data_IF_904433634994
#
_entry.id   IF_904433634994
#
_cell.length_a   1.000
_cell.length_b   1.000
_cell.length_c   1.000
_cell.angle_alpha   90.00
_cell.angle_beta   90.00
_cell.angle_gamma   90.00
#
_symmetry.space_group_name_H-M   'P 1'
#
loop_
_entity.id
_entity.type
_entity.pdbx_description
1 polymer ?
#
# COMPACT_ATOMS: atom_id res chain seq x y z
N UNK A 1 -4.42 -29.66 12.21
CA UNK A 1 -3.30 -29.14 12.93
C UNK A 1 -3.17 -27.70 13.02
N UNK A 2 -2.82 -27.27 13.97
CA UNK A 2 -2.63 -25.55 13.78
C UNK A 2 -1.34 -25.76 14.73
N UNK A 3 0.05 -25.31 14.84
CA UNK A 3 0.74 -25.14 15.45
C UNK A 3 1.07 -23.80 16.11
N UNK A 4 1.59 -23.04 17.02
CA UNK A 4 2.18 -21.67 17.03
C UNK A 4 2.43 -21.59 18.63
N UNK A 5 2.80 -20.56 18.80
CA UNK A 5 3.64 -20.08 20.05
C UNK A 5 2.28 -19.37 21.03
N UNK A 6 1.89 -19.51 22.26
CA UNK A 6 0.64 -18.79 22.99
C UNK A 6 1.88 -17.99 23.70
N UNK A 7 1.80 -16.69 22.99
CA UNK A 7 3.01 -15.83 23.46
C UNK A 7 2.85 -15.18 25.19
N UNK A 8 1.83 -15.14 25.77
CA UNK A 8 0.65 -14.79 26.47
C UNK A 8 1.59 -15.75 28.27
N UNK A 9 1.24 -16.70 27.83
CA UNK A 9 2.21 -18.02 28.92
C UNK A 9 2.83 -18.61 28.37
N UNK A 10 3.87 -18.00 27.57
CA UNK A 10 5.17 -18.43 26.73
C UNK A 10 5.42 -19.76 26.85
N UNK A 11 4.27 -20.60 25.94
CA UNK A 11 3.83 -22.56 25.19
C UNK A 11 3.43 -22.83 24.45
N UNK A 12 3.81 -23.46 23.84
CA UNK A 12 3.62 -24.34 22.29
C UNK A 12 1.74 -24.19 22.71
N UNK A 13 0.99 -24.39 21.39
CA UNK A 13 -0.11 -24.60 21.39
C UNK A 13 0.14 -25.40 20.36
N UNK A 14 -0.99 -26.81 20.19
CA UNK A 14 -1.57 -26.78 19.18
C UNK A 14 -3.20 -27.22 19.22
N UNK A 15 -4.06 -26.84 18.03
CA UNK A 15 -4.98 -27.13 17.86
C UNK A 15 -5.98 -27.67 17.09
N UNK A 16 -6.87 -28.48 16.51
CA UNK A 16 -7.91 -28.90 15.03
C UNK A 16 -8.72 -27.49 15.07
N UNK A 17 -8.41 -27.06 13.60
CA UNK A 17 -9.53 -26.14 13.28
C UNK A 17 -10.21 -26.80 12.00
N UNK A 18 -11.64 -26.84 11.57
CA UNK A 18 -12.58 -27.25 10.34
C UNK A 18 -11.77 -26.37 9.16
N UNK A 19 -11.84 -25.00 9.91
CA UNK A 19 -11.18 -23.99 8.99
C UNK A 19 -10.00 -23.04 9.36
N UNK A 20 -9.21 -22.71 8.43
CA UNK A 20 -8.36 -21.67 8.37
C UNK A 20 -8.51 -19.79 7.67
N UNK A 21 -8.46 -19.20 8.29
CA UNK A 21 -8.50 -17.81 7.32
C UNK A 21 -7.00 -17.25 7.40
N UNK A 22 -6.68 -17.32 6.44
CA UNK A 22 -5.37 -16.53 5.99
C UNK A 22 -5.49 -15.02 5.64
N UNK A 23 -5.19 -14.21 6.96
CA UNK A 23 -4.98 -12.65 6.58
C UNK A 23 -3.88 -12.36 5.64
N UNK A 24 -4.07 -12.80 4.38
CA UNK A 24 -2.80 -12.27 3.55
C UNK A 24 -2.34 -10.20 3.35
N UNK A 25 -1.39 -9.79 3.72
CA UNK A 25 -1.22 -8.83 3.41
C UNK A 25 -1.47 -8.34 1.92
N UNK A 26 -1.16 -6.49 1.65
CA UNK A 26 -1.06 -6.59 0.18
C UNK A 26 -0.10 -6.14 -0.82
N UNK A 27 0.03 -6.52 -1.78
CA UNK A 27 0.99 -6.49 -3.10
C UNK A 27 0.69 -5.25 -3.80
N UNK A 28 1.73 -4.67 -4.98
CA UNK A 28 1.22 -3.49 -5.72
C UNK A 28 0.74 -4.49 -6.73
N UNK A 29 -0.84 -3.70 -6.85
CA UNK A 29 -1.20 -3.98 -8.27
C UNK A 29 -0.30 -4.37 -9.55
N UNK A 30 -0.94 -5.50 -10.35
CA UNK A 30 -0.06 -6.23 -11.31
C UNK A 30 0.19 -5.17 -12.52
N UNK A 31 -0.09 -3.96 -12.62
CA UNK A 31 -0.58 -2.81 -13.33
C UNK A 31 1.22 -2.06 -12.56
N UNK A 32 1.29 -1.81 -11.75
CA UNK A 32 1.90 -1.02 -11.32
C UNK A 32 3.34 -0.43 -11.37
N UNK A 33 3.83 -1.71 -12.03
CA UNK A 33 5.17 -1.48 -12.35
C UNK A 33 5.26 -0.86 -14.40
N UNK A 34 4.45 -1.28 -14.58
CA UNK A 34 3.93 -0.88 -16.25
C UNK A 34 3.41 0.42 -16.45
N UNK A 35 2.62 0.87 -15.48
CA UNK A 35 2.28 2.52 -15.01
C UNK A 35 3.72 2.90 -14.67
N UNK A 36 4.36 2.76 -13.69
CA UNK A 36 5.68 3.30 -13.39
C UNK A 36 6.34 3.39 -14.67
N UNK A 37 6.87 2.96 -15.23
CA UNK A 37 7.34 2.59 -16.97
C UNK A 37 6.93 3.87 -17.73
N UNK A 38 5.50 3.82 -17.59
CA UNK A 38 5.31 4.47 -19.01
C UNK A 38 5.06 6.10 -18.89
N UNK A 39 4.80 6.06 -17.45
CA UNK A 39 5.29 7.64 -16.47
C UNK A 39 6.56 8.42 -16.05
N UNK A 40 7.26 7.29 -16.04
CA UNK A 40 8.42 7.36 -15.76
C UNK A 40 8.58 7.54 -13.95
N UNK A 41 8.00 6.72 -13.35
CA UNK A 41 7.85 7.28 -11.88
C UNK A 41 8.99 6.09 -11.08
N UNK A 42 9.23 6.55 -10.13
CA UNK A 42 10.08 5.78 -9.81
C UNK A 42 9.23 4.48 -8.62
N UNK A 43 9.44 3.70 -8.07
CA UNK A 43 9.22 2.22 -7.32
C UNK A 43 10.07 2.08 -6.26
N UNK A 44 9.58 1.97 -5.07
CA UNK A 44 10.06 1.86 -3.80
C UNK A 44 10.81 -0.36 -3.67
N UNK A 45 11.39 -0.30 -3.01
CA UNK A 45 11.92 -2.23 -2.89
C UNK A 45 10.69 -2.84 -2.68
N UNK A 46 10.05 -2.58 -2.21
CA UNK A 46 8.32 -3.54 -1.89
C UNK A 46 7.70 -3.54 -3.27
N UNK A 47 8.00 -2.57 -4.36
CA UNK A 47 7.33 -2.86 -5.52
C UNK A 47 6.23 -2.00 -5.61
N UNK A 48 5.95 -0.69 -4.81
CA UNK A 48 5.10 0.22 -4.66
C UNK A 48 5.16 1.35 -5.56
N UNK A 49 4.98 2.41 -6.12
CA UNK A 49 4.72 3.91 -6.30
C UNK A 49 5.48 4.46 -5.10
N UNK A 50 6.55 4.95 -5.78
CA UNK A 50 7.37 5.88 -4.80
C UNK A 50 7.18 7.65 -4.83
N UNK A 51 6.80 8.10 -3.47
CA UNK A 51 6.07 9.55 -3.79
C UNK A 51 7.72 10.24 -3.51
N UNK A 52 8.06 11.70 -3.92
CA UNK A 52 8.71 12.75 -4.16
C UNK A 52 9.68 12.52 -2.28
N UNK A 53 8.72 12.62 -1.59
CA UNK A 53 8.76 12.99 -0.33
C UNK A 53 8.56 11.64 0.86
N UNK A 54 8.81 11.23 1.55
CA UNK A 54 8.43 10.08 2.24
C UNK A 54 6.91 10.61 3.19
N UNK A 55 5.84 10.12 2.90
CA UNK A 55 4.38 9.81 3.85
C UNK A 55 3.43 11.67 3.26
N UNK A 56 4.34 11.96 2.25
CA UNK A 56 3.74 12.90 1.15
C UNK A 56 3.56 12.04 0.15
N UNK A 57 2.43 11.70 -0.07
CA UNK A 57 1.75 10.70 -0.74
C UNK A 57 1.71 10.74 -2.15
N UNK A 58 0.47 11.92 -2.12
CA UNK A 58 0.04 12.85 -3.59
C UNK A 58 1.06 12.91 -4.42
N UNK A 59 2.51 13.46 -3.87
CA UNK A 59 3.31 13.84 -4.68
C UNK A 59 4.47 12.64 -5.50
N UNK A 60 4.41 12.42 -7.01
CA UNK A 60 5.06 11.54 -7.51
C UNK A 60 6.24 12.48 -7.49
N UNK A 61 6.88 13.34 -7.76
CA UNK A 61 7.98 14.20 -7.94
C UNK A 61 8.03 14.41 -9.82
N UNK A 62 7.06 13.87 -10.27
CA UNK A 62 6.73 14.95 -11.77
C UNK A 62 5.72 15.53 -11.87
N UNK A 63 5.99 16.55 -12.76
CA UNK A 63 4.55 17.45 -12.83
C UNK A 63 3.58 16.99 -13.51
N UNK A 64 2.33 17.30 -12.87
CA UNK A 64 0.84 16.72 -14.12
C UNK A 64 1.07 15.67 -13.20
N UNK A 65 1.73 14.76 -12.39
CA UNK A 65 1.56 13.46 -12.08
C UNK A 65 1.35 13.39 -10.84
N UNK A 66 0.13 12.99 -9.90
CA UNK A 66 -0.33 12.51 -8.91
C UNK A 66 -0.54 11.02 -8.24
N UNK A 67 -0.51 10.75 -6.60
CA UNK A 67 -0.64 9.40 -6.59
C UNK A 67 -1.48 9.12 -5.59
N UNK A 68 -2.28 8.58 -5.25
CA UNK A 68 -3.42 8.31 -4.29
C UNK A 68 -3.71 6.80 -3.90
N UNK A 69 -4.43 6.44 -2.82
CA UNK A 69 -4.74 5.01 -2.46
C UNK A 69 -3.57 3.78 -2.34
N UNK A 70 -3.55 2.77 -2.36
CA UNK A 70 -2.67 1.87 -1.99
C UNK A 70 -1.85 1.44 -3.21
N UNK A 71 -1.42 2.48 -4.38
CA UNK A 71 -0.61 2.47 -5.12
C UNK A 71 1.10 2.75 -4.67
N UNK A 72 1.28 3.07 -3.24
CA UNK A 72 2.02 3.86 -2.62
C UNK A 72 2.74 2.59 -1.65
N UNK A 73 1.46 2.09 -0.54
CA UNK A 73 1.49 1.03 0.32
C UNK A 73 0.56 0.48 0.98
N UNK A 74 0.68 -0.44 1.56
CA UNK A 74 -0.86 -0.84 2.16
C UNK A 74 -1.53 0.37 2.97
N UNK A 75 -2.75 0.43 3.03
CA UNK A 75 -3.60 1.39 3.45
C UNK A 75 -5.15 1.12 4.05
N UNK A 76 -5.26 1.91 4.41
CA UNK A 76 -7.19 1.87 4.75
C UNK A 76 -7.91 2.44 3.85
N UNK A 77 -9.34 2.06 4.14
CA UNK A 77 -10.03 2.74 2.99
C UNK A 77 -10.25 4.42 3.31
N UNK A 78 -10.04 4.37 4.18
CA UNK A 78 -10.03 6.25 5.07
C UNK A 78 -8.83 6.70 4.70
N UNK A 79 -7.66 6.19 4.57
CA UNK A 79 -6.88 6.82 4.15
C UNK A 79 -6.61 7.09 2.56
N UNK A 80 -6.92 6.24 1.98
CA UNK A 80 -7.30 6.19 0.20
C UNK A 80 -8.60 7.59 -0.15
N UNK A 81 -8.82 7.57 0.94
CA UNK A 81 -10.20 8.51 0.48
C UNK A 81 -9.58 9.93 0.45
N UNK A 82 -8.76 10.23 1.83
CA UNK A 82 -7.79 11.39 2.11
C UNK A 82 -6.89 11.44 1.22
N UNK A 83 -6.46 10.81 0.54
CA UNK A 83 -5.41 10.76 -0.24
C UNK A 83 -5.97 11.29 -1.67
N UNK A 84 -7.38 10.18 -2.20
CA UNK A 84 -7.72 11.14 -3.10
C UNK A 84 -8.09 12.24 -3.32
N UNK A 85 -8.59 12.68 -1.95
CA UNK A 85 -8.74 14.32 -2.02
C UNK A 85 -7.43 15.22 -2.12
N UNK A 86 -6.74 14.48 -1.54
CA UNK A 86 -5.29 15.94 -1.30
C UNK A 86 -4.77 15.98 -3.04
N UNK A 87 -5.33 14.15 -3.81
CA UNK A 87 -4.41 14.46 -5.26
C UNK A 87 -5.35 15.40 -6.05
N UNK A 88 -6.60 15.43 -5.65
CA UNK A 88 -7.53 16.14 -6.51
C UNK A 88 -7.12 17.82 -6.29
N UNK A 89 -7.19 17.93 -4.75
CA UNK A 89 -6.74 19.51 -4.76
C UNK A 89 -5.37 19.58 -5.20
N UNK A 90 -4.42 19.32 -5.22
CA UNK A 90 -2.93 19.03 -6.26
C UNK A 90 -3.25 19.73 -7.28
N UNK A 91 -4.17 18.90 -7.84
CA UNK A 91 -4.37 18.68 -9.54
C UNK A 91 -4.57 20.03 -10.36
N UNK A 92 -6.05 20.25 -9.26
CA UNK A 92 -6.85 21.61 -9.38
C UNK A 92 -5.74 22.90 -9.60
N UNK A 93 -4.70 22.61 -8.02
CA UNK A 93 -3.67 23.95 -8.47
C UNK A 93 -3.12 24.32 -9.44
N UNK A 94 -2.91 23.32 -10.22
CA UNK A 94 -2.32 23.14 -11.74
C UNK A 94 -2.95 24.39 -12.97
N UNK A 95 -4.09 23.96 -12.73
CA UNK A 95 -5.38 24.56 -13.85
C UNK A 95 -5.30 26.03 -13.96
#
# INVERSE_FOLDING_TARGET
MVKGEDTLVRGPFEALFDMIVLAVGMEPGEGTKQVAKVFNLKVNEYGFLAPRIPNVHYDSGKEGIFLAGACVAPMSVEEAIEEGSAAAMQAINML
#
